data_IF_172712888246
#
_entry.id   IF_172712888246
#
_cell.length_a   1.000
_cell.length_b   1.000
_cell.length_c   1.000
_cell.angle_alpha   90.00
_cell.angle_beta   90.00
_cell.angle_gamma   90.00
#
_symmetry.space_group_name_H-M   'P 1'
#
loop_
_entity.id
_entity.type
_entity.pdbx_description
1 polymer ?
#
# COMPACT_ATOMS: atom_id res chain seq x y z
N UNK A 1 -7.65 17.16 -0.04
CA UNK A 1 -6.14 17.64 -1.28
C UNK A 1 -5.44 18.87 -1.09
N UNK A 2 -5.83 20.14 -0.45
CA UNK A 2 -4.56 21.22 -0.37
C UNK A 2 -3.45 20.41 0.63
N UNK A 3 -3.73 19.80 1.43
CA UNK A 3 -2.51 19.33 2.45
C UNK A 3 -1.95 18.54 1.96
N UNK A 4 -2.44 17.56 0.74
CA UNK A 4 -1.88 16.21 0.14
C UNK A 4 -0.32 17.54 -0.64
N UNK A 5 -1.15 18.13 -1.71
CA UNK A 5 -0.03 18.70 -2.32
C UNK A 5 1.03 19.65 -1.60
N UNK A 6 0.54 20.19 -0.34
CA UNK A 6 1.82 20.12 0.42
C UNK A 6 2.88 19.34 0.98
N UNK A 7 2.06 18.07 1.05
CA UNK A 7 3.18 16.83 1.77
C UNK A 7 4.00 16.64 0.37
N UNK A 8 3.18 17.05 -0.92
CA UNK A 8 4.18 16.47 -1.88
C UNK A 8 5.42 17.17 -2.35
N UNK A 9 4.89 18.57 -1.90
CA UNK A 9 5.94 19.58 -2.09
C UNK A 9 7.34 19.87 -1.14
N UNK A 10 6.84 19.25 0.45
CA UNK A 10 7.62 18.91 1.28
C UNK A 10 8.55 17.47 1.12
N UNK A 11 8.05 16.51 -0.11
CA UNK A 11 8.99 15.46 -0.19
C UNK A 11 10.01 15.50 -0.59
N UNK A 12 9.31 16.33 -2.22
CA UNK A 12 9.92 16.77 -3.21
C UNK A 12 11.41 17.38 -2.81
N UNK A 13 11.48 18.42 -1.56
CA UNK A 13 12.16 19.03 -0.84
C UNK A 13 13.52 17.57 -0.72
N UNK A 14 12.63 16.96 0.26
CA UNK A 14 13.39 15.89 0.90
C UNK A 14 14.36 14.73 0.09
N UNK A 15 13.50 14.47 -1.19
CA UNK A 15 14.16 14.20 -2.16
C UNK A 15 15.14 14.51 -3.00
N UNK A 16 15.55 15.84 -3.27
CA UNK A 16 16.50 16.58 -3.88
C UNK A 16 17.27 17.22 -2.99
N UNK A 17 17.02 16.47 -1.27
CA UNK A 17 18.31 16.79 -0.23
C UNK A 17 19.00 15.55 -0.53
N UNK A 18 18.31 14.67 -0.64
CA UNK A 18 18.73 12.92 -0.44
C UNK A 18 18.01 12.35 -1.52
N UNK A 19 18.38 11.71 -2.63
CA UNK A 19 17.62 11.33 -3.66
C UNK A 19 17.61 9.74 -3.60
N UNK A 20 18.41 9.43 -2.29
CA UNK A 20 17.88 8.01 -1.87
C UNK A 20 17.59 7.72 -0.61
N UNK A 21 16.74 8.42 -0.02
CA UNK A 21 15.97 8.48 0.84
C UNK A 21 14.70 7.59 0.66
N UNK A 22 14.54 6.44 0.43
CA UNK A 22 13.59 5.59 0.42
C UNK A 22 12.14 5.82 0.58
N UNK A 23 11.26 6.06 1.91
CA UNK A 23 10.62 6.45 2.82
C UNK A 23 9.88 8.02 2.06
N UNK A 24 10.87 9.05 1.48
CA UNK A 24 10.04 10.12 1.13
C UNK A 24 9.71 9.70 -0.18
N UNK A 25 10.06 8.82 -1.25
CA UNK A 25 9.63 8.29 -2.31
C UNK A 25 8.26 7.89 -1.93
N UNK A 26 8.48 6.59 -1.24
CA UNK A 26 6.98 6.17 -0.49
C UNK A 26 5.64 7.02 -0.03
N UNK A 27 5.69 7.87 0.91
CA UNK A 27 4.97 8.91 1.62
C UNK A 27 4.74 9.75 0.04
N UNK A 28 5.81 10.05 -0.59
CA UNK A 28 5.26 10.96 -2.21
C UNK A 28 4.40 10.42 -2.39
N UNK A 29 4.55 9.10 -2.90
CA UNK A 29 3.64 8.11 -3.50
C UNK A 29 2.56 8.10 -2.80
N UNK A 30 2.46 7.94 -2.06
CA UNK A 30 1.11 7.49 -1.11
C UNK A 30 0.05 8.70 -1.42
N UNK A 31 0.41 9.97 -1.39
CA UNK A 31 -0.08 10.88 -1.77
C UNK A 31 -0.59 11.36 -2.98
N UNK A 32 0.13 10.87 -4.07
CA UNK A 32 -0.26 10.29 -5.36
C UNK A 32 -1.25 9.49 -5.71
N UNK A 33 -1.43 8.56 -4.36
CA UNK A 33 -2.45 7.62 -4.49
C UNK A 33 -3.69 8.14 -3.33
N UNK A 34 -3.56 8.97 -2.42
CA UNK A 34 -4.83 9.47 -2.50
C UNK A 34 -5.40 10.72 -3.26
N UNK A 35 -4.64 11.39 -4.32
CA UNK A 35 -5.16 11.94 -5.30
C UNK A 35 -5.45 11.19 -5.89
N UNK A 36 -5.88 10.13 -6.20
CA UNK A 36 -6.19 9.22 -7.52
C UNK A 36 -5.09 9.46 -9.03
N UNK A 37 -3.79 9.56 -8.48
CA UNK A 37 -3.03 9.78 -9.17
C UNK A 37 -1.75 8.79 -9.70
N UNK A 38 -2.26 7.86 -9.96
CA UNK A 38 -1.85 6.37 -9.61
C UNK A 38 -0.77 6.10 -10.51
N UNK A 39 -0.77 6.55 -11.27
CA UNK A 39 0.88 6.65 -12.22
C UNK A 39 1.91 6.95 -11.76
N UNK A 40 1.96 8.36 -11.04
CA UNK A 40 2.99 8.84 -10.22
C UNK A 40 3.01 8.34 -8.93
N UNK A 41 2.11 7.38 -8.42
CA UNK A 41 2.24 6.47 -7.14
C UNK A 41 3.25 5.84 -7.37
N UNK A 42 2.53 4.88 -8.82
CA UNK A 42 3.66 3.42 -8.99
C UNK A 42 5.35 4.32 -9.00
N UNK A 43 5.09 5.03 -9.66
CA UNK A 43 6.54 5.91 -10.42
C UNK A 43 7.48 5.70 -8.86
N UNK A 44 6.63 6.63 -8.24
CA UNK A 44 7.68 7.25 -6.91
C UNK A 44 7.66 5.45 -6.12
N UNK A 45 7.02 4.58 -5.64
CA UNK A 45 6.89 4.11 -4.97
C UNK A 45 7.63 3.05 -5.35
N UNK A 46 7.98 2.59 -6.71
CA UNK A 46 8.98 1.69 -7.27
C UNK A 46 10.27 2.57 -7.56
N UNK A 47 10.67 3.55 -7.19
CA UNK A 47 11.95 3.96 -6.57
C UNK A 47 11.80 3.57 -4.95
N UNK A 48 11.47 3.83 -3.83
CA UNK A 48 11.38 3.18 -3.16
C UNK A 48 11.54 2.12 -2.73
N UNK A 49 11.27 1.16 -3.51
CA UNK A 49 11.37 -0.34 -3.73
C UNK A 49 13.12 -0.75 -4.52
N UNK A 50 13.40 0.55 -5.69
CA UNK A 50 14.48 0.08 -5.93
C UNK A 50 15.67 0.50 -5.01
N UNK A 51 15.45 1.13 -4.10
CA UNK A 51 16.70 1.81 -2.88
C UNK A 51 15.99 0.87 -2.05
N UNK A 52 15.16 -0.04 -1.29
CA UNK A 52 15.02 -0.90 -0.30
C UNK A 52 13.93 -2.22 -0.70
N UNK A 53 14.69 -3.42 -1.06
CA UNK A 53 13.80 -3.83 -1.82
C UNK A 53 12.72 -4.51 -1.43
N UNK A 54 12.82 -4.75 0.15
CA UNK A 54 12.44 -5.51 1.31
C UNK A 54 11.58 -4.53 2.32
N UNK A 55 11.18 -3.14 1.73
CA UNK A 55 10.28 -2.31 2.50
C UNK A 55 9.19 -2.67 2.79
N UNK A 56 8.22 -3.46 3.79
CA UNK A 56 7.06 -3.60 3.67
C UNK A 56 5.85 -2.67 3.82
N UNK A 57 5.90 -1.57 3.71
CA UNK A 57 5.27 -0.61 3.89
C UNK A 57 5.28 0.11 2.28
N UNK A 58 6.35 -0.24 1.70
CA UNK A 58 6.03 0.60 0.37
C UNK A 58 5.93 -0.66 -0.75
N UNK A 59 5.64 -2.28 -0.22
CA UNK A 59 5.45 -3.63 -1.08
C UNK A 59 3.76 -2.79 -0.79
N UNK A 60 3.36 -3.16 0.59
CA UNK A 60 1.66 -2.55 0.43
C UNK A 60 1.20 -1.50 -0.18
N UNK A 61 1.76 -0.51 -0.12
CA UNK A 61 1.40 0.82 -0.87
C UNK A 61 1.34 0.65 -2.31
N UNK A 62 2.27 0.19 -2.86
CA UNK A 62 2.29 -0.44 -4.56
C UNK A 62 1.76 -1.87 -5.13
N UNK A 63 1.03 -2.63 -3.51
CA UNK A 63 0.16 -3.29 -3.87
C UNK A 63 -1.25 -2.68 -4.01
N UNK A 64 -1.54 -1.82 -3.21
CA UNK A 64 -2.75 -0.75 -3.29
C UNK A 64 -2.91 -0.24 -4.52
N UNK A 65 -1.66 0.70 -4.84
CA UNK A 65 -1.75 1.08 -6.61
C UNK A 65 -2.14 -0.05 -7.57
N UNK A 66 -1.91 -1.31 -7.43
CA UNK A 66 -1.57 -2.07 -8.61
C UNK A 66 -3.53 -2.66 -8.28
N UNK A 67 -3.72 -2.74 -7.27
CA UNK A 67 -5.04 -2.84 -6.94
C UNK A 67 -6.39 -2.21 -7.89
N UNK A 68 -6.15 -0.80 -7.53
CA UNK A 68 -6.55 0.37 -8.09
C UNK A 68 -6.53 0.58 -9.86
N UNK A 69 -5.52 0.35 -10.21
CA UNK A 69 -5.42 -0.06 -11.78
C UNK A 69 -5.87 -1.39 -12.23
N UNK A 70 -6.60 -2.33 -11.27
CA UNK A 70 -7.25 -3.77 -11.81
C UNK A 70 -5.80 -4.92 -12.04
N UNK A 71 -4.45 -4.50 -11.46
CA UNK A 71 -3.21 -5.03 -11.46
C UNK A 71 -3.22 -6.13 -10.43
N UNK A 72 -4.33 -7.27 -10.46
CA UNK A 72 -4.20 -7.84 -8.97
C UNK A 72 -3.28 -9.15 -8.72
N UNK A 73 -3.09 -9.32 -9.85
CA UNK A 73 -1.49 -10.28 -10.00
C UNK A 73 -0.39 -9.56 -9.15
N UNK A 74 -0.01 -8.50 -9.86
CA UNK A 74 1.31 -8.32 -9.40
C UNK A 74 0.79 -7.56 -7.64
N UNK A 75 -0.38 -6.72 -7.75
CA UNK A 75 -0.81 -6.72 -6.12
C UNK A 75 -0.74 -7.60 -4.98
N UNK A 76 -1.24 -8.77 -5.46
CA UNK A 76 -0.85 -10.03 -4.65
C UNK A 76 0.50 -10.07 -4.38
N UNK A 77 1.34 -10.25 -5.51
CA UNK A 77 2.64 -10.49 -5.47
C UNK A 77 3.61 -10.02 -4.13
N UNK A 78 2.95 -8.87 -4.46
CA UNK A 78 3.57 -7.07 -3.42
C UNK A 78 2.93 -7.86 -2.15
N UNK A 79 2.10 -7.53 -1.61
CA UNK A 79 1.26 -7.53 -0.63
C UNK A 79 1.77 -8.95 0.36
N UNK A 80 2.04 -10.56 -0.65
CA UNK A 80 2.32 -11.44 0.21
C UNK A 80 3.41 -11.69 0.16
N UNK A 81 4.42 -10.60 -0.42
CA UNK A 81 5.86 -10.20 -0.52
C UNK A 81 6.06 -9.75 1.42
N UNK A 82 5.46 -8.74 1.21
CA UNK A 82 5.13 -7.98 2.67
C UNK A 82 4.81 -8.71 3.88
N UNK A 83 3.95 -9.10 3.88
CA UNK A 83 3.35 -10.42 4.72
C UNK A 83 4.92 -11.39 4.92
N UNK A 84 5.73 -11.93 4.23
CA UNK A 84 6.58 -12.83 4.27
C UNK A 84 8.15 -12.34 5.02
N UNK A 85 7.82 -10.83 5.09
CA UNK A 85 9.18 -10.04 5.03
C UNK A 85 8.79 -9.38 7.03
N UNK A 86 7.11 -9.19 7.23
CA UNK A 86 6.77 -8.76 8.70
C UNK A 86 5.53 -9.14 8.55
N UNK A 87 5.30 -9.77 9.53
CA UNK A 87 3.88 -10.42 9.86
C UNK A 87 3.17 -9.48 10.34
N UNK A 88 2.54 -8.46 9.86
CA UNK A 88 1.36 -7.36 10.24
C UNK A 88 0.49 -7.60 10.00
N UNK A 89 -0.45 -7.14 11.26
CA UNK A 89 -2.22 -7.78 10.45
C UNK A 89 -2.63 -6.27 9.63
N UNK A 90 -2.17 -5.24 9.46
CA UNK A 90 -2.46 -4.08 8.45
C UNK A 90 -2.35 -5.02 7.19
N UNK A 91 -1.74 -5.92 6.94
CA UNK A 91 -1.30 -6.34 5.72
C UNK A 91 -2.06 -7.28 5.33
N UNK A 92 -2.65 -8.20 6.40
CA UNK A 92 -3.77 -9.04 5.96
C UNK A 92 -5.14 -8.23 5.82
N UNK A 93 -5.31 -6.98 6.47
CA UNK A 93 -6.28 -6.26 5.92
C UNK A 93 -6.25 -5.71 4.15
N UNK A 94 -4.89 -5.21 3.76
CA UNK A 94 -4.62 -5.15 2.78
C UNK A 94 -4.91 -6.18 1.28
N UNK A 95 -4.55 -7.85 2.11
CA UNK A 95 -4.35 -8.66 1.10
C UNK A 95 -6.37 -9.02 0.82
N UNK A 96 -6.64 -9.23 1.98
CA UNK A 96 -8.46 -9.29 2.21
C UNK A 96 -8.58 -8.31 1.28
N UNK A 97 -8.51 -6.65 1.13
CA UNK A 97 -9.21 -5.85 -0.25
C UNK A 97 -8.60 -6.09 -1.25
N UNK A 98 -7.63 -6.82 -1.48
CA UNK A 98 -7.06 -7.74 -2.57
C UNK A 98 -8.15 -8.34 -3.50
N UNK A 99 -8.38 -9.44 -2.44
CA UNK A 99 -9.19 -10.58 -2.24
C UNK A 99 -10.44 -10.14 -3.12
N UNK A 100 -10.88 -9.33 -1.90
CA UNK A 100 -12.38 -8.75 -2.55
C UNK A 100 -12.57 -7.90 -3.99
N UNK A 101 -11.28 -7.38 -4.38
CA UNK A 101 -11.66 -6.67 -5.36
C UNK A 101 -11.19 -7.81 -6.72
N UNK A 102 -10.80 -8.91 -6.27
CA UNK A 102 -10.90 -9.89 -7.22
C UNK A 102 -11.82 -10.80 -7.53
N UNK A 103 -13.09 -10.56 -6.04
CA UNK A 103 -14.11 -11.22 -6.19
C UNK A 103 -13.70 -12.67 -5.19
N UNK A 104 -13.08 -12.97 -4.25
CA UNK A 104 -12.33 -13.90 -3.44
C UNK A 104 -13.03 -13.86 -2.43
N UNK A 105 -14.18 -13.63 -2.63
CA UNK A 105 -15.03 -13.28 -0.79
C UNK A 105 -14.58 -13.94 0.27
N UNK A 106 -14.55 -15.64 0.18
CA UNK A 106 -14.23 -16.57 1.35
C UNK A 106 -12.57 -16.08 1.54
N UNK A 107 -11.82 -16.02 0.75
CA UNK A 107 -10.02 -15.41 1.08
C UNK A 107 -10.14 -14.23 2.04
N UNK A 108 -11.37 -13.08 1.17
CA UNK A 108 -11.34 -11.89 1.87
C UNK A 108 -11.74 -11.73 3.62
N UNK A 109 -12.87 -12.58 3.58
CA UNK A 109 -13.20 -12.27 4.73
C UNK A 109 -12.64 -13.64 5.64
N UNK A 110 -11.78 -14.39 4.94
CA UNK A 110 -10.80 -15.31 6.55
C UNK A 110 -9.89 -14.21 6.57
N UNK A 111 -9.11 -13.44 5.75
CA UNK A 111 -7.82 -12.27 5.68
C UNK A 111 -8.73 -11.21 7.17
N UNK A 112 -9.68 -10.23 6.63
CA UNK A 112 -10.23 -9.75 7.13
C UNK A 112 -10.41 -10.07 8.60
N UNK A 113 -10.93 -11.45 8.98
CA UNK A 113 -11.26 -11.91 10.05
C UNK A 113 -9.96 -12.17 11.36
N UNK A 114 -9.30 -12.45 10.51
CA UNK A 114 -7.55 -12.34 11.03
C UNK A 114 -7.35 -11.02 11.88
N UNK A 115 -7.12 -10.07 10.49
CA UNK A 115 -6.85 -8.75 11.16
C UNK A 115 -7.84 -7.89 12.44
N UNK A 116 -9.05 -8.28 12.11
CA UNK A 116 -9.68 -7.72 12.99
C UNK A 116 -9.81 -8.36 14.32
N UNK A 117 -9.36 -9.86 14.45
CA UNK A 117 -9.24 -10.30 15.67
C UNK A 117 -8.28 -9.96 16.21
N UNK A 118 -7.22 -9.78 15.83
CA UNK A 118 -6.04 -8.89 16.06
C UNK A 118 -5.88 -7.58 16.35
N UNK A 119 -7.11 -6.59 16.17
CA UNK A 119 -6.97 -5.38 16.48
C UNK A 119 -7.61 -4.40 15.90
N UNK A 120 -7.70 -4.79 14.27
CA UNK A 120 -7.22 -3.97 13.06
C UNK A 120 -8.91 -3.50 12.16
N UNK A 121 -9.44 -2.24 12.83
CA UNK A 121 -10.44 -2.03 13.50
C UNK A 121 -11.10 -1.43 11.59
N UNK A 122 -10.24 -1.70 10.67
CA UNK A 122 -10.83 -1.29 9.55
C UNK A 122 -11.12 -2.49 8.59
N UNK A 123 -10.46 -3.76 8.86
CA UNK A 123 -10.66 -5.24 8.91
C UNK A 123 -11.84 -5.87 9.51
N UNK A 124 -12.06 -5.00 10.45
CA UNK A 124 -13.46 -5.30 11.48
C UNK A 124 -14.81 -4.75 10.76
N UNK A 125 -14.46 -3.62 10.05
CA UNK A 125 -15.73 -2.86 9.43
C UNK A 125 -15.79 -3.04 8.42
N UNK A 126 -14.98 -3.87 7.70
CA UNK A 126 -14.90 -4.38 6.35
C UNK A 126 -16.01 -6.20 6.30
N UNK A 127 -15.75 -6.55 7.50
CA UNK A 127 -16.17 -7.81 7.50
C UNK A 127 -17.72 -7.60 8.20
N UNK A 128 -18.33 -6.48 7.79
CA UNK A 128 -19.83 -6.53 9.15
C UNK A 128 -20.46 -5.77 6.88
N UNK A 129 -19.56 -5.38 6.47
CA UNK A 129 -19.99 -4.90 4.74
C UNK A 129 -20.76 -6.05 4.17
#
# INVERSE_FOLDING_TARGET
>A
LKKYNEAIADYTKVISIDPNYADAYNNRGWKYYLLKQYDKALEDITVALRIEPNNPYALDSRSNVYRELGRYSEAMADINKAISIEEDLFFYCTRGLNYKAMGETEKAKADFKKACDGGEEDACKELKK
#
